data_IF_463388687881
#
_entry.id   IF_463388687881
#
_cell.length_a   1.000
_cell.length_b   1.000
_cell.length_c   1.000
_cell.angle_alpha   90.00
_cell.angle_beta   90.00
_cell.angle_gamma   90.00
#
_symmetry.space_group_name_H-M   'P 1'
#
loop_
_entity.id
_entity.type
_entity.pdbx_description
1 polymer ?
#
# COMPACT_ATOMS: atom_id res chain seq x y z
N UNK A 1 -40.40 19.39 -37.38
CA UNK A 1 -38.99 18.58 -36.44
C UNK A 1 -40.09 18.62 -34.44
N UNK A 2 -40.63 17.85 -34.77
CA UNK A 2 -41.97 18.08 -33.71
C UNK A 2 -42.28 16.62 -33.10
N UNK A 3 -42.83 16.39 -31.89
CA UNK A 3 -43.32 15.30 -30.63
C UNK A 3 -42.73 13.92 -30.95
N UNK A 4 -42.94 13.46 -32.38
CA UNK A 4 -42.41 12.16 -32.52
C UNK A 4 -41.31 11.88 -31.63
N UNK A 5 -39.94 12.48 -31.81
CA UNK A 5 -39.01 11.91 -30.79
C UNK A 5 -38.97 12.15 -29.14
N UNK A 6 -40.09 12.81 -28.94
CA UNK A 6 -40.04 12.61 -27.32
C UNK A 6 -40.92 11.39 -26.88
N UNK A 7 -41.59 11.36 -27.80
CA UNK A 7 -42.28 9.90 -27.44
C UNK A 7 -41.41 8.41 -27.89
N UNK A 8 -40.66 8.02 -28.59
CA UNK A 8 -39.45 7.45 -29.10
C UNK A 8 -38.99 7.72 -27.49
N UNK A 9 -38.44 8.62 -27.27
CA UNK A 9 -37.40 8.76 -25.63
C UNK A 9 -38.03 8.37 -24.51
N UNK A 10 -39.08 8.83 -24.19
CA UNK A 10 -40.16 8.42 -23.68
C UNK A 10 -40.52 7.03 -23.57
N UNK A 11 -40.56 5.94 -24.48
CA UNK A 11 -40.49 4.48 -25.06
C UNK A 11 -39.41 3.63 -24.71
N UNK A 12 -38.19 4.68 -24.88
CA UNK A 12 -36.64 4.15 -24.65
C UNK A 12 -36.55 4.20 -23.60
N UNK A 13 -36.75 5.26 -22.35
CA UNK A 13 -36.46 5.07 -21.17
C UNK A 13 -37.61 4.63 -20.34
N UNK A 14 -38.17 4.18 -20.81
CA UNK A 14 -39.84 3.30 -19.79
C UNK A 14 -39.23 1.72 -20.40
N UNK A 15 -38.52 1.53 -21.11
CA UNK A 15 -38.13 -0.32 -21.62
C UNK A 15 -36.07 -0.15 -20.72
N UNK A 16 -35.96 1.07 -21.05
CA UNK A 16 -34.55 1.12 -19.95
C UNK A 16 -34.50 1.22 -18.60
N UNK A 17 -35.92 2.00 -18.26
CA UNK A 17 -36.36 1.41 -16.77
C UNK A 17 -36.76 0.39 -16.76
N UNK A 18 -37.89 -0.59 -17.36
CA UNK A 18 -38.30 -1.69 -16.82
C UNK A 18 -36.95 -3.13 -17.16
N UNK A 19 -36.17 -2.57 -17.95
CA UNK A 19 -34.46 -3.52 -17.97
C UNK A 19 -33.72 -2.86 -16.91
N UNK A 20 -33.74 -2.01 -16.56
CA UNK A 20 -33.17 -1.52 -15.07
C UNK A 20 -33.88 -2.66 -13.64
N UNK A 21 -35.19 -2.39 -13.63
CA UNK A 21 -36.02 -2.84 -12.90
C UNK A 21 -36.26 -4.50 -13.09
N UNK A 22 -35.97 -5.28 -14.05
CA UNK A 22 -35.90 -6.57 -14.16
C UNK A 22 -35.01 -7.26 -13.95
N UNK A 23 -33.87 -6.71 -14.10
CA UNK A 23 -32.42 -7.26 -14.01
C UNK A 23 -31.73 -6.22 -12.47
N UNK A 24 -32.33 -6.48 -11.69
CA UNK A 24 -31.11 -5.83 -10.36
C UNK A 24 -30.29 -5.90 -9.96
N UNK A 25 -30.04 -7.13 -10.82
CA UNK A 25 -28.07 -7.71 -10.98
C UNK A 25 -27.85 -7.32 -12.71
N UNK A 26 -28.14 -5.77 -13.26
CA UNK A 26 -27.24 -5.53 -14.16
C UNK A 26 -26.00 -5.21 -13.63
N UNK A 27 -25.00 -6.56 -13.95
CA UNK A 27 -23.74 -6.77 -13.82
C UNK A 27 -22.89 -5.61 -15.03
N UNK A 28 -22.47 -4.12 -14.21
CA UNK A 28 -22.65 -2.90 -15.36
C UNK A 28 -21.13 -3.61 -16.44
N UNK A 29 -20.42 -4.60 -15.84
CA UNK A 29 -18.97 -5.63 -16.28
C UNK A 29 -19.69 -6.17 -17.31
N UNK A 30 -20.98 -6.55 -17.60
CA UNK A 30 -21.71 -7.47 -19.09
C UNK A 30 -22.03 -6.27 -20.39
N UNK A 31 -22.13 -5.05 -19.37
CA UNK A 31 -22.29 -3.76 -20.52
C UNK A 31 -20.93 -3.60 -21.19
N UNK A 32 -20.43 -3.28 -20.09
CA UNK A 32 -18.64 -3.16 -20.36
C UNK A 32 -18.30 -3.95 -21.47
N UNK A 33 -18.19 -5.12 -21.19
CA UNK A 33 -17.60 -6.42 -22.36
C UNK A 33 -18.22 -6.54 -23.76
N UNK A 34 -19.69 -5.85 -23.82
CA UNK A 34 -20.50 -5.85 -24.90
C UNK A 34 -20.03 -4.76 -25.62
N UNK A 35 -19.80 -3.44 -24.82
CA UNK A 35 -19.11 -2.10 -25.32
C UNK A 35 -17.63 -2.82 -26.12
N UNK A 36 -16.76 -3.11 -24.98
CA UNK A 36 -15.58 -3.42 -25.70
C UNK A 36 -15.59 -4.53 -27.05
N UNK A 37 -16.06 -5.39 -26.55
CA UNK A 37 -16.25 -6.38 -27.91
C UNK A 37 -16.29 -5.59 -29.41
N UNK A 38 -18.04 -5.05 -29.17
CA UNK A 38 -18.11 -4.21 -30.48
C UNK A 38 -17.28 -3.21 -30.94
N UNK A 39 -16.65 -2.10 -29.68
CA UNK A 39 -15.45 -1.60 -30.62
C UNK A 39 -14.12 -2.57 -30.98
N UNK A 40 -13.69 -3.50 -30.72
CA UNK A 40 -12.83 -4.69 -30.79
C UNK A 40 -13.52 -5.01 -32.41
N UNK A 41 -14.63 -5.21 -32.35
CA UNK A 41 -15.09 -5.75 -33.83
C UNK A 41 -14.74 -4.45 -35.10
N UNK A 42 -14.95 -3.23 -34.45
CA UNK A 42 -15.12 -1.94 -35.17
C UNK A 42 -13.49 -2.06 -35.52
N UNK A 43 -12.24 -2.19 -34.54
CA UNK A 43 -11.34 -1.67 -34.66
C UNK A 43 -10.48 -2.96 -35.24
N UNK A 44 -10.91 -4.14 -35.40
CA UNK A 44 -10.05 -4.90 -36.05
C UNK A 44 -10.75 -5.02 -37.68
N UNK A 45 -11.63 -4.20 -37.71
CA UNK A 45 -12.04 -3.92 -39.34
C UNK A 45 -11.25 -2.53 -40.41
N UNK A 46 -10.70 -2.17 -39.14
CA UNK A 46 -10.22 -0.60 -39.63
C UNK A 46 -8.61 -0.70 -39.57
N UNK A 47 -8.06 -1.39 -38.40
CA UNK A 47 -6.60 -1.63 -37.91
C UNK A 47 -5.84 -2.57 -39.35
N UNK A 48 -5.15 -2.27 -39.41
CA UNK A 48 -4.16 -3.08 -40.04
C UNK A 48 -3.00 -3.40 -39.36
N UNK A 49 -2.72 -4.56 -38.46
CA UNK A 49 -1.79 -4.84 -37.73
C UNK A 49 -0.69 -5.37 -38.57
N UNK A 50 0.74 -4.69 -38.24
CA UNK A 50 1.77 -5.11 -38.84
C UNK A 50 2.69 -6.23 -38.03
N UNK A 51 2.04 -7.33 -38.12
CA UNK A 51 2.80 -8.46 -38.30
C UNK A 51 4.01 -9.19 -37.59
N UNK A 52 5.03 -7.72 -37.58
CA UNK A 52 6.29 -8.12 -37.81
C UNK A 52 6.79 -7.18 -36.30
N UNK A 53 6.03 -6.75 -35.65
CA UNK A 53 6.66 -6.00 -34.46
C UNK A 53 5.82 -6.62 -32.97
N UNK A 54 5.82 -7.66 -32.71
CA UNK A 54 5.39 -7.96 -31.51
C UNK A 54 6.87 -7.26 -30.47
N UNK A 55 6.25 -6.30 -30.07
CA UNK A 55 7.01 -5.59 -29.27
C UNK A 55 7.56 -6.17 -28.13
N UNK A 56 8.88 -6.25 -28.00
CA UNK A 56 9.53 -6.68 -26.60
C UNK A 56 8.45 -6.96 -25.47
N UNK A 57 7.81 -5.68 -24.87
CA UNK A 57 6.98 -5.16 -24.24
C UNK A 57 5.71 -6.29 -24.12
N UNK A 58 5.07 -7.15 -25.33
CA UNK A 58 4.06 -7.94 -25.51
C UNK A 58 4.03 -8.87 -24.82
N UNK A 59 5.85 -9.57 -24.92
CA UNK A 59 6.37 -10.99 -24.64
C UNK A 59 6.92 -10.99 -22.70
N UNK A 60 6.80 -9.76 -22.57
CA UNK A 60 6.73 -9.73 -21.25
C UNK A 60 5.41 -9.62 -20.72
N UNK A 61 4.49 -8.81 -21.47
CA UNK A 61 3.15 -8.75 -20.67
C UNK A 61 2.35 -10.58 -20.18
N UNK A 62 2.80 -11.28 -21.65
CA UNK A 62 2.48 -12.15 -21.39
C UNK A 62 2.87 -13.16 -20.30
N UNK A 63 4.21 -13.19 -19.74
CA UNK A 63 4.72 -13.32 -19.01
C UNK A 63 4.09 -12.81 -17.43
N UNK A 64 4.24 -11.91 -17.62
CA UNK A 64 3.53 -10.94 -16.72
C UNK A 64 2.23 -11.40 -16.18
N UNK A 65 0.98 -11.15 -16.82
CA UNK A 65 0.12 -11.97 -16.90
C UNK A 65 -0.91 -12.77 -17.08
N UNK A 66 0.23 -13.59 -16.88
CA UNK A 66 -0.04 -15.28 -17.06
C UNK A 66 -0.70 -15.84 -15.46
N UNK A 67 -1.80 -16.15 -15.24
CA UNK A 67 -2.21 -16.58 -14.33
C UNK A 67 -1.62 -17.76 -13.47
N UNK A 68 -0.82 -18.28 -14.03
CA UNK A 68 0.31 -18.93 -12.73
C UNK A 68 1.43 -18.36 -12.45
N UNK A 69 2.07 -17.97 -13.77
CA UNK A 69 3.35 -17.24 -13.19
C UNK A 69 3.37 -15.54 -12.64
N UNK A 70 2.21 -14.92 -12.53
CA UNK A 70 1.68 -13.80 -12.56
C UNK A 70 2.31 -13.20 -10.98
N UNK A 71 1.40 -14.19 -10.30
CA UNK A 71 1.08 -14.16 -8.82
C UNK A 71 2.87 -13.85 -8.17
N UNK A 72 3.14 -15.34 -8.65
CA UNK A 72 4.70 -15.84 -8.09
C UNK A 72 5.69 -14.49 -8.44
N UNK A 73 6.06 -14.28 -9.83
CA UNK A 73 6.56 -13.15 -10.17
C UNK A 73 6.54 -11.78 -9.67
N UNK A 74 4.94 -11.57 -9.26
CA UNK A 74 4.60 -10.05 -8.43
C UNK A 74 4.98 -10.55 -6.41
N UNK A 75 4.76 -11.72 -6.52
CA UNK A 75 5.29 -11.59 -4.60
C UNK A 75 6.77 -11.93 -4.74
N UNK A 76 7.41 -12.19 -5.73
CA UNK A 76 9.16 -12.32 -5.84
C UNK A 76 9.22 -10.98 -5.77
N UNK A 77 8.91 -9.86 -6.92
CA UNK A 77 9.89 -8.50 -7.36
C UNK A 77 9.31 -7.65 -6.09
N UNK A 78 7.84 -7.70 -5.59
CA UNK A 78 7.52 -7.01 -4.38
C UNK A 78 8.78 -7.62 -3.03
N UNK A 79 8.81 -8.87 -2.99
CA UNK A 79 9.98 -9.42 -1.78
C UNK A 79 11.10 -8.96 -1.77
N UNK A 80 11.66 -8.58 -3.29
CA UNK A 80 13.11 -8.17 -3.56
C UNK A 80 12.78 -6.76 -3.07
N UNK A 81 11.81 -5.83 -3.81
CA UNK A 81 12.14 -4.41 -2.93
C UNK A 81 12.09 -4.10 -1.04
N UNK A 82 11.21 -5.39 -0.84
CA UNK A 82 11.40 -5.24 0.45
C UNK A 82 12.55 -5.68 0.98
N UNK A 83 13.09 -6.94 0.76
CA UNK A 83 14.45 -7.13 0.91
C UNK A 83 15.70 -6.13 0.86
N UNK A 84 15.56 -4.99 -0.71
CA UNK A 84 16.73 -4.26 -0.72
C UNK A 84 16.42 -3.18 0.09
N UNK A 85 14.71 -2.52 0.74
CA UNK A 85 14.62 -1.90 1.47
C UNK A 85 15.12 -2.18 2.97
N UNK A 86 14.85 -3.20 3.20
CA UNK A 86 15.17 -3.65 4.58
C UNK A 86 16.61 -3.68 5.43
N UNK A 87 17.42 -4.73 4.34
CA UNK A 87 18.69 -4.48 4.45
C UNK A 87 19.35 -3.06 3.99
N UNK A 88 18.86 -2.76 3.05
CA UNK A 88 19.54 -0.92 2.89
C UNK A 88 19.00 -0.13 3.76
N UNK A 89 17.94 -0.40 4.31
CA UNK A 89 17.70 0.73 5.30
C UNK A 89 18.78 0.67 6.87
N UNK A 90 19.35 -0.59 7.10
CA UNK A 90 19.77 -0.92 8.37
C UNK A 90 20.85 -0.47 8.80
N UNK A 91 22.05 0.26 7.59
CA UNK A 91 22.85 0.47 8.00
C UNK A 91 23.07 2.00 8.15
N UNK A 92 22.13 2.80 7.19
CA UNK A 92 21.62 4.13 7.49
C UNK A 92 21.10 4.65 8.70
N UNK A 93 19.78 3.51 8.93
CA UNK A 93 19.34 3.50 10.40
C UNK A 93 20.29 3.43 11.59
N UNK A 94 21.04 2.75 11.39
CA UNK A 94 22.15 2.58 12.57
C UNK A 94 23.05 3.91 12.58
N UNK A 95 23.17 4.36 11.72
CA UNK A 95 24.15 5.47 11.53
C UNK A 95 23.69 6.61 12.17
N UNK A 96 22.38 7.01 12.00
CA UNK A 96 20.81 7.77 12.49
C UNK A 96 21.10 7.96 13.90
N UNK A 97 20.92 6.70 14.08
CA UNK A 97 20.73 6.57 15.87
C UNK A 97 21.56 6.71 16.06
N UNK A 98 23.18 6.26 16.03
CA UNK A 98 23.96 6.45 16.91
C UNK A 98 24.89 8.34 16.76
N UNK A 99 24.50 8.53 15.75
CA UNK A 99 24.41 10.04 15.88
C UNK A 99 23.78 10.94 16.54
N UNK A 100 22.59 10.70 16.46
CA UNK A 100 21.74 11.82 17.28
C UNK A 100 21.42 10.94 18.72
N UNK A 101 21.60 9.85 19.17
CA UNK A 101 21.65 9.32 20.51
C UNK A 101 22.94 10.03 21.41
N UNK A 102 24.00 10.51 20.45
CA UNK A 102 25.26 11.16 20.70
C UNK A 102 25.47 12.34 20.95
N UNK A 103 24.27 13.00 20.61
CA UNK A 103 23.51 14.06 20.65
C UNK A 103 22.93 14.50 21.96
N UNK A 104 21.80 13.87 22.19
CA UNK A 104 21.20 13.01 23.52
C UNK A 104 21.97 13.24 24.52
N UNK A 105 22.94 12.60 24.47
CA UNK A 105 24.15 12.73 25.87
C UNK A 105 24.54 13.63 26.09
N UNK A 106 25.15 14.36 25.23
CA UNK A 106 26.13 15.77 25.38
C UNK A 106 24.19 16.76 25.91
N UNK A 107 23.13 16.39 25.06
CA UNK A 107 21.95 17.02 25.76
C UNK A 107 21.91 17.18 27.50
N UNK A 108 22.03 16.01 27.89
CA UNK A 108 21.81 15.15 29.66
C UNK A 108 22.90 15.96 30.35
N UNK A 109 24.37 15.73 29.43
CA UNK A 109 25.32 16.54 30.15
C UNK A 109 24.88 18.10 30.56
N UNK A 110 24.28 18.78 29.65
CA UNK A 110 23.83 20.05 29.71
C UNK A 110 23.12 20.49 30.61
N UNK A 111 22.16 19.93 30.56
CA UNK A 111 20.68 19.71 31.51
C UNK A 111 21.18 19.40 33.28
N UNK A 112 22.25 18.24 33.15
CA UNK A 112 22.83 17.87 34.58
C UNK A 112 23.89 19.29 35.25
N UNK A 113 24.81 19.84 34.61
CA UNK A 113 25.64 21.06 34.74
C UNK A 113 24.73 22.05 34.86
N UNK A 114 23.96 22.59 34.62
CA UNK A 114 22.60 23.57 34.98
C UNK A 114 21.45 23.59 36.32
N UNK A 115 22.09 22.22 36.75
CA UNK A 115 21.23 21.02 37.75
C UNK A 115 19.53 21.56 37.47
N UNK A 116 18.96 20.95 36.24
CA UNK A 116 17.80 21.35 36.35
C UNK A 116 16.79 20.31 36.84
N UNK A 117 15.80 20.62 37.33
CA UNK A 117 15.29 19.44 37.98
C UNK A 117 14.59 17.85 36.80
N UNK A 118 14.97 16.99 38.08
CA UNK A 118 15.08 15.56 37.08
C UNK A 118 13.53 15.49 36.30
N UNK A 119 12.46 16.08 36.50
CA UNK A 119 11.32 16.03 35.67
C UNK A 119 11.25 16.80 34.17
N UNK A 120 11.78 18.27 34.43
CA UNK A 120 11.85 18.55 33.04
C UNK A 120 13.06 18.16 32.13
N UNK A 121 14.10 17.51 32.61
CA UNK A 121 15.16 16.60 31.41
C UNK A 121 14.57 15.26 31.28
N UNK A 122 14.00 14.85 32.02
CA UNK A 122 12.74 13.34 32.00
C UNK A 122 12.09 13.64 30.81
N UNK A 123 10.98 14.79 30.57
CA UNK A 123 9.94 15.53 30.30
C UNK A 123 10.84 15.36 28.59
N UNK A 124 11.54 16.33 28.66
CA UNK A 124 12.19 16.82 27.00
C UNK A 124 13.15 15.95 26.39
N UNK A 125 14.30 15.23 27.13
CA UNK A 125 15.39 14.72 27.00
C UNK A 125 14.55 12.97 26.42
N UNK A 126 14.30 12.28 27.64
CA UNK A 126 14.30 10.93 27.78
C UNK A 126 12.51 10.67 27.07
N UNK A 127 11.73 11.92 27.07
CA UNK A 127 10.12 11.88 26.43
C UNK A 127 10.50 12.06 25.00
N UNK A 128 10.45 13.38 24.66
CA UNK A 128 10.60 14.33 23.69
C UNK A 128 11.57 13.63 22.70
N UNK A 129 12.88 14.61 22.77
CA UNK A 129 13.72 14.25 22.49
C UNK A 129 14.39 12.53 21.89
N UNK A 130 13.96 11.58 22.80
CA UNK A 130 14.31 10.25 22.56
C UNK A 130 13.05 9.60 21.65
N UNK A 131 11.74 9.69 21.69
CA UNK A 131 10.92 9.40 20.50
C UNK A 131 11.26 10.12 19.50
N UNK A 132 11.30 11.08 19.22
CA UNK A 132 11.57 11.55 17.99
C UNK A 132 12.69 11.65 17.39
N UNK A 133 14.18 10.92 17.85
CA UNK A 133 14.85 10.57 17.44
C UNK A 133 14.88 9.26 16.90
N UNK A 134 14.08 8.54 17.88
CA UNK A 134 13.85 7.13 17.73
C UNK A 134 12.97 6.89 16.29
N UNK A 135 12.08 8.16 16.25
CA UNK A 135 10.97 7.59 14.75
C UNK A 135 11.95 8.61 13.94
N UNK A 136 12.52 9.16 13.82
CA UNK A 136 13.61 9.65 12.37
C UNK A 136 14.12 8.74 11.93
N UNK A 137 15.39 8.21 13.06
CA UNK A 137 16.17 7.18 12.63
C UNK A 137 15.48 5.53 12.29
N UNK A 138 14.42 5.27 12.51
CA UNK A 138 13.96 3.88 12.25
C UNK A 138 12.88 4.03 11.06
N UNK A 139 12.49 5.46 11.27
CA UNK A 139 11.41 5.53 10.16
C UNK A 139 11.65 6.25 8.55
N UNK A 140 12.59 6.98 8.37
CA UNK A 140 13.34 7.66 7.62
C UNK A 140 14.00 6.73 6.80
N UNK A 141 15.50 6.35 6.82
CA UNK A 141 15.60 5.16 5.87
C UNK A 141 15.23 4.46 4.95
N UNK A 142 14.19 3.21 5.44
CA UNK A 142 13.52 2.71 4.66
C UNK A 142 12.58 3.30 3.80
N UNK A 143 12.21 4.36 4.43
CA UNK A 143 11.12 5.04 3.38
C UNK A 143 11.78 6.17 2.47
N UNK A 144 12.93 6.25 2.49
CA UNK A 144 13.80 6.87 1.51
C UNK A 144 14.14 6.10 0.47
N UNK A 145 14.23 4.87 0.86
CA UNK A 145 14.79 3.90 -0.60
C UNK A 145 13.68 3.32 -0.79
N UNK A 146 12.09 2.69 -0.25
CA UNK A 146 11.30 2.38 -0.36
C UNK A 146 10.24 3.06 -1.61
N UNK A 147 10.31 4.60 -1.48
CA UNK A 147 9.24 5.19 -2.12
C UNK A 147 9.91 5.50 -3.86
N UNK A 148 11.38 5.54 -3.60
CA UNK A 148 11.99 5.90 -5.11
C UNK A 148 12.06 4.57 -6.19
N UNK A 149 12.30 3.07 -5.30
CA UNK A 149 11.91 1.76 -5.79
C UNK A 149 10.07 1.50 -6.24
N UNK A 150 8.69 2.29 -5.49
CA UNK A 150 7.73 1.77 -5.84
C UNK A 150 7.51 3.05 -6.88
N UNK A 151 8.03 3.78 -7.22
CA UNK A 151 7.73 5.17 -8.03
C UNK A 151 8.55 4.56 -8.80
N UNK A 152 9.51 3.73 -9.50
CA UNK A 152 9.85 3.55 -10.21
C UNK A 152 9.21 2.33 -11.53
N UNK A 153 8.63 1.57 -10.16
CA UNK A 153 7.75 0.65 -10.52
C UNK A 153 6.14 1.25 -11.23
N UNK A 154 6.01 2.04 -10.99
CA UNK A 154 4.89 2.88 -11.19
C UNK A 154 4.80 3.42 -12.38
N UNK A 155 6.22 4.19 -12.50
CA UNK A 155 6.26 4.75 -13.87
C UNK A 155 6.63 3.72 -15.00
N UNK A 156 7.43 2.67 -14.70
CA UNK A 156 7.23 1.41 -15.54
C UNK A 156 6.06 1.05 -15.96
N UNK A 157 5.13 1.27 -14.94
CA UNK A 157 3.64 0.51 -16.17
C UNK A 157 3.76 -1.32 -15.34
N UNK A 158 4.47 -1.40 -13.94
CA UNK A 158 4.63 -2.65 -13.60
C UNK A 158 2.93 -2.73 -12.51
N UNK A 159 2.92 -1.75 -11.63
CA UNK A 159 2.18 -1.38 -10.53
C UNK A 159 0.44 -1.64 -11.21
N UNK A 160 -0.01 -1.09 -12.34
CA UNK A 160 -1.29 -1.32 -13.16
C UNK A 160 -1.70 -2.92 -13.57
N UNK A 161 -0.33 -3.37 -13.57
CA UNK A 161 -0.78 -4.74 -14.21
C UNK A 161 -0.86 -5.48 -12.83
N UNK A 162 -0.35 -5.53 -11.76
CA UNK A 162 -0.22 -6.47 -10.20
C UNK A 162 -1.34 -5.71 -10.27
N UNK A 163 -2.23 -4.76 -10.15
CA UNK A 163 -3.45 -4.50 -9.66
C UNK A 163 -4.69 -5.52 -10.08
N UNK A 164 -4.57 -5.46 -11.74
CA UNK A 164 -4.97 -6.47 -12.61
C UNK A 164 -5.28 -7.67 -12.32
N UNK A 165 -3.74 -8.31 -11.85
CA UNK A 165 -3.92 -9.90 -11.80
C UNK A 165 -4.34 -10.23 -10.06
N UNK A 166 -4.63 -9.18 -9.38
CA UNK A 166 -5.28 -9.15 -8.28
C UNK A 166 -6.33 -8.64 -7.72
N UNK A 167 -7.36 -8.37 -9.00
CA UNK A 167 -8.24 -7.70 -8.93
C UNK A 167 -9.43 -8.70 -8.83
N UNK A 168 -9.12 -9.93 -9.37
CA UNK A 168 -9.74 -11.07 -9.35
C UNK A 168 -10.20 -11.60 -7.71
N UNK A 169 -9.29 -11.56 -6.79
CA UNK A 169 -8.91 -11.76 -5.50
C UNK A 169 -9.60 -10.86 -4.98
N UNK A 170 -9.72 -9.52 -5.09
CA UNK A 170 -10.35 -8.39 -4.29
C UNK A 170 -11.58 -8.42 -4.62
N UNK A 171 -11.95 -8.60 -5.73
CA UNK A 171 -13.20 -8.95 -5.89
C UNK A 171 -14.17 -9.87 -5.15
N UNK A 172 -13.46 -11.15 -5.02
CA UNK A 172 -14.15 -11.94 -4.19
C UNK A 172 -14.33 -11.35 -2.75
N UNK A 173 -13.53 -10.34 -1.70
CA UNK A 173 -13.48 -10.33 -1.09
C UNK A 173 -14.40 -8.56 -1.11
N UNK A 174 -15.21 -8.43 -2.24
CA UNK A 174 -16.13 -7.25 -2.38
C UNK A 174 -15.41 -5.56 -2.36
N UNK A 175 -14.13 -5.65 -3.14
CA UNK A 175 -13.58 -4.54 -2.86
C UNK A 175 -12.45 -4.76 -4.26
N UNK A 176 -12.78 -2.81 -4.73
CA UNK A 176 -12.09 -2.44 -5.88
C UNK A 176 -10.57 -3.26 -6.09
N UNK A 177 -9.87 -3.93 -7.05
CA UNK A 177 -8.82 -3.97 -7.65
C UNK A 177 -7.51 -3.13 -6.99
N UNK A 178 -7.84 -1.87 -7.17
CA UNK A 178 -6.81 -0.59 -6.75
C UNK A 178 -6.67 -0.69 -5.37
N UNK A 179 -7.27 -1.00 -4.12
CA UNK A 179 -6.58 -1.57 -2.78
C UNK A 179 -5.23 -2.37 -2.60
N UNK A 180 -5.45 -3.19 -3.52
CA UNK A 180 -4.03 -4.43 -3.70
C UNK A 180 -2.74 -3.03 -3.95
N UNK A 181 -2.69 -1.99 -4.79
CA UNK A 181 -1.80 -0.71 -4.48
C UNK A 181 -1.35 -0.12 -3.64
N UNK A 182 -2.89 -0.01 -2.86
CA UNK A 182 -2.36 0.89 -1.43
C UNK A 182 -1.93 0.13 -0.22
N UNK A 183 -2.32 -1.39 -0.18
CA UNK A 183 -2.05 -2.24 0.53
C UNK A 183 -0.51 -2.41 0.49
N UNK A 184 0.01 -2.79 -0.76
CA UNK A 184 1.22 -2.97 -1.43
C UNK A 184 2.20 -1.45 -1.05
N UNK A 185 1.95 -0.61 -0.97
CA UNK A 185 2.31 0.52 -0.17
C UNK A 185 2.32 0.50 1.46
N UNK A 186 1.26 -0.03 1.88
CA UNK A 186 0.94 0.15 3.27
C UNK A 186 1.83 -0.77 4.22
N UNK A 187 2.87 -2.06 3.55
CA UNK A 187 3.83 -2.95 4.40
C UNK A 187 5.38 -2.19 3.90
N UNK A 188 5.20 -1.10 3.09
CA UNK A 188 6.32 -0.25 3.30
C UNK A 188 6.08 0.69 4.45
N UNK A 189 4.90 1.64 4.57
CA UNK A 189 4.67 2.77 5.30
C UNK A 189 3.20 3.05 5.43
N UNK A 190 2.30 2.39 6.53
CA UNK A 190 1.27 2.36 6.50
C UNK A 190 0.55 3.79 6.49
N UNK A 191 1.11 4.84 7.06
CA UNK A 191 0.32 6.54 6.72
C UNK A 191 0.55 6.55 5.27
N UNK A 192 1.29 6.13 4.24
CA UNK A 192 1.52 6.71 3.13
C UNK A 192 0.66 5.54 1.89
N UNK A 193 0.51 4.54 2.77
CA UNK A 193 -0.66 3.62 2.33
C UNK A 193 -1.78 4.44 2.45
N UNK A 194 -2.97 4.35 3.90
CA UNK A 194 -3.76 5.66 3.54
C UNK A 194 -4.07 6.69 2.95
N UNK A 195 -2.58 7.62 2.66
CA UNK A 195 -2.73 8.52 1.74
C UNK A 195 -2.94 8.03 0.37
N UNK A 196 -2.53 6.92 0.00
CA UNK A 196 -2.97 6.79 -1.80
C UNK A 196 -4.21 6.09 -1.66
N UNK A 197 -5.27 5.89 -1.17
CA UNK A 197 -6.59 5.65 -0.86
C UNK A 197 -7.50 6.16 -1.24
N UNK A 198 -6.73 7.57 -1.76
CA UNK A 198 -6.81 8.74 -2.46
C UNK A 198 -7.40 8.46 -3.89
N UNK A 199 -6.79 7.09 -5.06
CA UNK A 199 -6.72 6.68 -5.89
C UNK A 199 -8.36 6.15 -6.10
N UNK A 200 -8.58 6.06 -5.18
CA UNK A 200 -10.05 4.90 -5.09
C UNK A 200 -11.07 5.42 -5.07
N UNK A 201 -11.90 6.32 -6.21
CA UNK A 201 -13.12 6.74 -6.48
C UNK A 201 -14.24 6.52 -5.77
N UNK A 202 -14.81 5.51 -4.96
CA UNK A 202 -15.97 4.94 -4.49
C UNK A 202 -15.62 5.64 -3.06
N UNK A 203 -16.58 6.56 -1.79
CA UNK A 203 -15.87 6.68 -1.07
C UNK A 203 -16.01 5.44 -0.31
N UNK A 204 -17.06 4.59 0.19
CA UNK A 204 -16.85 3.29 -0.06
C UNK A 204 -15.94 2.27 -0.08
N UNK A 205 -15.61 2.06 -0.92
CA UNK A 205 -14.49 1.27 -0.90
C UNK A 205 -12.91 2.19 -0.80
N UNK A 206 -13.39 3.20 -0.67
CA UNK A 206 -11.79 4.21 0.58
C UNK A 206 -11.60 4.07 1.33
N UNK A 207 -13.18 3.57 2.34
CA UNK A 207 -12.97 3.65 3.63
C UNK A 207 -12.85 2.43 4.19
N UNK A 208 -13.15 1.25 3.50
CA UNK A 208 -12.76 -0.09 3.60
C UNK A 208 -11.14 -0.30 3.16
N UNK A 209 -10.41 0.06 2.13
CA UNK A 209 -9.08 0.29 1.76
C UNK A 209 -8.25 1.32 3.32
N UNK A 210 -8.67 2.19 3.48
CA UNK A 210 -8.77 3.31 4.56
C UNK A 210 -8.38 2.16 5.96
N UNK A 211 -9.07 1.88 6.46
CA UNK A 211 -9.47 0.41 7.41
C UNK A 211 -8.38 -1.10 7.54
N UNK A 212 -8.55 -1.45 6.83
CA UNK A 212 -8.14 -2.39 6.04
C UNK A 212 -6.59 -2.26 5.81
N UNK A 213 -6.22 -1.60 5.62
CA UNK A 213 -4.91 -1.14 5.60
C UNK A 213 -3.98 -1.31 7.05
N UNK A 214 -4.49 -0.54 8.08
CA UNK A 214 -4.29 -0.86 9.56
C UNK A 214 -4.41 -2.02 9.97
N UNK A 215 -4.45 -3.63 8.90
CA UNK A 215 -4.03 -4.53 9.45
C UNK A 215 -2.75 -5.11 8.87
N UNK A 216 -2.23 -4.48 7.92
CA UNK A 216 -0.93 -4.49 7.15
C UNK A 216 -0.04 -4.52 7.85
N UNK A 217 1.26 -5.62 8.46
CA UNK A 217 2.37 -4.79 9.29
C UNK A 217 3.26 -4.06 8.33
N UNK A 218 3.39 -2.74 8.64
CA UNK A 218 4.88 -1.81 8.02
C UNK A 218 6.04 -2.30 9.05
N UNK A 219 6.65 -1.68 8.38
CA UNK A 219 7.91 -1.16 8.81
C UNK A 219 8.20 -0.91 10.49
N UNK A 220 7.55 0.49 10.95
CA UNK A 220 7.10 0.39 12.18
C UNK A 220 6.80 -0.90 13.28
N UNK A 221 6.46 -2.10 12.82
CA UNK A 221 5.32 -2.82 13.44
C UNK A 221 6.18 -4.21 13.59
N UNK A 222 7.23 -4.30 12.39
CA UNK A 222 8.14 -5.55 12.77
C UNK A 222 9.15 -5.81 13.95
N UNK A 223 9.62 -4.51 14.47
CA UNK A 223 10.28 -4.50 16.02
C UNK A 223 9.68 -5.01 17.11
N UNK A 224 8.08 -5.13 17.10
CA UNK A 224 7.25 -5.24 18.19
C UNK A 224 6.62 -7.26 17.27
N UNK A 225 6.62 -7.13 16.04
CA UNK A 225 5.95 -8.65 15.18
C UNK A 225 7.84 -9.23 16.11
N UNK A 226 9.09 -9.06 16.21
CA UNK A 226 10.09 -9.50 16.53
C UNK A 226 10.42 -9.93 17.76
N UNK A 227 9.66 -8.81 18.24
CA UNK A 227 9.56 -9.33 20.09
C UNK A 227 8.55 -10.53 20.57
N UNK A 228 7.41 -9.95 19.93
CA UNK A 228 6.61 -11.44 20.01
C UNK A 228 6.50 -12.35 19.44
N UNK A 229 7.66 -12.75 18.39
CA UNK A 229 7.87 -13.80 17.88
C UNK A 229 9.40 -14.20 19.10
N UNK A 230 9.95 -13.40 19.19
CA UNK A 230 11.21 -14.18 20.16
C UNK A 230 10.35 -14.74 21.81
N UNK A 231 9.66 -13.57 22.03
CA UNK A 231 9.07 -14.39 23.54
C UNK A 231 8.39 -15.40 23.04
N UNK A 232 7.42 -15.89 22.37
CA UNK A 232 6.61 -16.88 21.97
C UNK A 232 7.68 -18.06 21.49
N UNK A 233 8.83 -17.66 20.66
CA UNK A 233 9.71 -18.94 20.07
C UNK A 233 10.62 -19.36 20.60
N UNK A 234 10.94 -18.57 21.38
CA UNK A 234 11.52 -18.63 22.76
C UNK A 234 11.23 -19.73 23.99
N UNK A 235 9.95 -19.42 24.31
CA UNK A 235 9.13 -20.66 25.25
C UNK A 235 9.11 -21.79 24.86
N UNK A 236 8.95 -22.12 23.57
CA UNK A 236 8.50 -23.46 22.66
C UNK A 236 9.43 -24.40 22.01
N UNK A 237 10.59 -24.32 21.85
CA UNK A 237 11.77 -24.85 21.22
C UNK A 237 13.21 -25.02 21.68
N UNK A 238 13.66 -26.09 21.20
CA UNK A 238 15.38 -26.37 21.84
C UNK A 238 16.17 -25.25 20.89
N UNK A 239 17.23 -25.38 21.38
CA UNK A 239 17.73 -23.89 20.91
C UNK A 239 18.39 -24.02 19.65
N UNK A 240 18.45 -25.77 19.04
CA UNK A 240 18.87 -25.42 17.59
C UNK A 240 17.83 -25.09 16.65
N UNK A 241 16.30 -25.10 16.86
CA UNK A 241 15.42 -24.23 15.90
C UNK A 241 14.89 -23.22 16.14
N UNK A 242 15.45 -22.26 17.06
CA UNK A 242 14.94 -21.26 17.76
C UNK A 242 14.91 -20.17 16.60
N UNK A 243 15.98 -20.28 15.67
CA UNK A 243 16.13 -19.38 14.68
C UNK A 243 14.76 -18.81 13.56
N UNK A 244 14.90 -20.83 13.39
CA UNK A 244 13.54 -20.81 12.22
C UNK A 244 12.10 -20.75 12.51
N UNK A 245 11.97 -21.36 13.85
CA UNK A 245 11.01 -20.71 14.52
C UNK A 245 10.18 -19.46 14.89
N UNK A 246 11.18 -18.66 15.29
CA UNK A 246 11.24 -17.56 14.86
C UNK A 246 10.42 -17.01 13.60
N UNK A 247 11.35 -16.93 12.63
CA UNK A 247 11.03 -16.65 11.19
C UNK A 247 9.25 -17.11 11.23
N UNK A 248 9.03 -18.85 11.13
CA UNK A 248 8.23 -19.05 11.05
C UNK A 248 7.03 -18.14 11.49
N UNK A 249 7.22 -17.91 12.78
CA UNK A 249 6.20 -17.21 14.00
C UNK A 249 5.97 -15.96 13.21
N UNK A 250 6.71 -15.41 12.53
CA UNK A 250 6.43 -13.65 11.70
C UNK A 250 6.30 -14.02 11.10
N UNK A 251 6.30 -15.02 10.16
CA UNK A 251 5.78 -15.15 8.70
C UNK A 251 4.45 -15.50 8.86
N UNK A 252 4.16 -16.56 9.79
CA UNK A 252 2.72 -16.35 10.68
C UNK A 252 2.01 -14.98 10.76
N UNK A 253 2.48 -14.34 11.53
CA UNK A 253 2.16 -13.69 12.10
C UNK A 253 1.58 -12.36 10.66
N UNK A 254 2.48 -12.45 9.49
CA UNK A 254 2.53 -11.25 8.69
C UNK A 254 1.30 -12.21 7.59
N UNK A 255 1.30 -13.51 7.39
CA UNK A 255 -0.10 -13.78 6.68
C UNK A 255 -1.60 -13.91 7.34
N UNK A 256 -1.52 -14.02 8.48
CA UNK A 256 -1.99 -13.84 9.54
C UNK A 256 -3.27 -12.17 9.03
N UNK A 257 -2.03 -11.61 9.43
CA UNK A 257 -2.41 -9.76 9.56
C UNK A 257 -2.85 -9.42 7.67
N UNK A 258 -2.42 -10.08 6.35
CA UNK A 258 -2.82 -10.28 5.57
C UNK A 258 -4.40 -10.80 5.18
N UNK A 259 -4.64 -12.22 5.85
CA UNK A 259 -5.51 -12.59 6.05
C UNK A 259 -7.20 -12.37 6.65
N UNK A 260 -6.51 -11.60 7.72
CA UNK A 260 -7.41 -10.31 8.65
C UNK A 260 -8.03 -9.33 7.60
N UNK A 261 -7.33 -8.58 6.85
CA UNK A 261 -7.15 -7.68 5.85
C UNK A 261 -8.59 -7.70 4.80
N UNK A 262 -8.44 -9.33 4.34
CA UNK A 262 -9.75 -9.89 3.39
C UNK A 262 -10.74 -10.22 3.97
N UNK A 263 -10.34 -10.79 5.25
CA UNK A 263 -11.94 -11.08 5.80
C UNK A 263 -12.92 -9.70 6.77
N UNK A 264 -12.04 -8.57 6.79
CA UNK A 264 -12.51 -7.22 6.82
C UNK A 264 -12.55 -6.59 6.06
N UNK A 265 -12.63 -6.63 4.72
CA UNK A 265 -12.78 -6.22 3.47
C UNK A 265 -14.08 -6.89 3.54
N UNK A 266 -14.65 -8.18 3.48
CA UNK A 266 -15.99 -8.61 2.84
C UNK A 266 -16.59 -8.62 4.11
N UNK A 267 -16.39 -8.65 5.72
CA UNK A 267 -17.01 -8.08 6.70
C UNK A 267 -18.04 -6.62 6.57
N UNK A 268 -16.84 -5.57 6.35
CA UNK A 268 -17.51 -4.31 6.01
C UNK A 268 -17.86 -4.40 5.16
N UNK A 269 -18.14 -4.96 3.86
CA UNK A 269 -18.92 -4.72 2.54
C UNK A 269 -19.95 -5.08 2.68
N UNK A 270 -20.56 -6.30 3.62
CA UNK A 270 -21.37 -6.99 3.72
C UNK A 270 -22.30 -6.40 4.95
N UNK A 271 -21.80 -5.85 5.62
CA UNK A 271 -22.62 -5.34 7.07
C UNK A 271 -22.97 -3.82 6.99
N UNK A 272 -22.02 -2.92 7.24
CA UNK A 272 -21.76 -1.44 7.22
C UNK A 272 -22.21 -0.68 6.02
N UNK A 273 -20.76 -1.15 5.45
CA UNK A 273 -21.28 -0.41 4.05
C UNK A 273 -21.86 -1.62 2.68
N UNK A 274 -22.89 -0.97 2.35
CA UNK A 274 -24.07 -2.05 1.49
C UNK A 274 -23.73 -1.12 0.01
N UNK A 275 -23.56 -2.03 -1.25
CA UNK A 275 -23.42 -1.18 -2.31
C UNK A 275 -22.70 -2.59 -3.15
N UNK A 276 -22.88 -1.91 -4.62
CA UNK A 276 -21.85 -2.63 -5.82
C UNK A 276 -20.57 -2.31 -5.82
N UNK A 277 -19.83 -3.64 -6.28
CA UNK A 277 -18.18 -2.87 -6.43
C UNK A 277 -18.20 -1.79 -7.70
N UNK A 278 -17.09 -1.45 -7.82
CA UNK A 278 -16.83 -0.18 -8.75
C UNK A 278 -16.22 -1.15 -9.71
N UNK A 279 -16.70 -1.27 -11.01
CA UNK A 279 -15.70 -2.00 -11.76
C UNK A 279 -14.42 -1.11 -11.86
N UNK A 280 -13.05 -1.86 -12.36
CA UNK A 280 -11.80 -1.24 -12.52
C UNK A 280 -11.97 -1.05 -13.79
N UNK A 281 -12.01 -0.04 -14.36
CA UNK A 281 -11.66 0.68 -15.53
C UNK A 281 -10.04 0.95 -15.48
N UNK A 282 -9.16 -0.08 -15.99
CA UNK A 282 -7.78 0.65 -15.98
C UNK A 282 -7.42 0.68 -17.39
N UNK A 283 -7.35 1.84 -17.60
CA UNK A 283 -6.29 1.92 -19.34
C UNK A 283 -5.10 1.46 -18.96
N UNK A 284 -4.58 0.12 -19.68
CA UNK A 284 -3.21 -0.32 -19.44
C UNK A 284 -1.84 0.90 -19.84
N UNK A 285 -0.84 1.26 -19.06
CA UNK A 285 -0.48 2.44 -19.30
C UNK A 285 0.39 1.61 -20.06
N UNK A 286 1.38 2.42 -21.72
CA UNK A 286 2.42 1.84 -21.92
C UNK A 286 3.76 2.05 -21.06
N UNK A 287 4.76 0.90 -21.58
CA UNK A 287 6.34 1.04 -20.23
C UNK A 287 6.83 2.38 -20.76
N UNK A 288 7.30 3.40 -19.81
CA UNK A 288 8.12 3.95 -19.96
C UNK A 288 9.01 3.81 -19.37
N UNK A 289 10.08 4.53 -20.33
CA UNK A 289 11.62 5.03 -18.83
C UNK A 289 11.43 5.79 -18.10
N UNK A 290 11.51 5.30 -16.73
CA UNK A 290 11.92 6.25 -15.66
C UNK A 290 12.82 7.14 -15.56
N UNK A 291 12.51 8.24 -15.28
CA UNK A 291 12.56 9.80 -15.17
C UNK A 291 13.98 9.78 -14.24
N UNK A 292 14.81 8.69 -13.62
CA UNK A 292 15.78 8.47 -12.42
C UNK A 292 15.81 9.72 -11.59
N UNK A 293 16.18 11.27 -11.94
CA UNK A 293 16.28 11.92 -11.13
C UNK A 293 15.31 13.07 -10.44
N UNK A 294 14.40 13.26 -11.83
CA UNK A 294 12.85 13.40 -10.95
C UNK A 294 12.24 12.73 -10.07
N UNK A 295 12.34 11.19 -10.06
CA UNK A 295 11.95 10.19 -9.62
C UNK A 295 12.31 10.52 -7.95
N UNK A 296 13.98 10.47 -7.64
CA UNK A 296 14.44 11.17 -6.46
C UNK A 296 13.92 11.84 -5.53
N UNK A 297 13.94 12.99 -6.49
CA UNK A 297 13.90 14.38 -5.99
C UNK A 297 12.45 14.63 -5.18
N UNK A 298 11.38 13.98 -6.50
CA UNK A 298 10.06 14.21 -5.64
C UNK A 298 9.68 12.83 -4.68
N UNK A 299 10.31 11.79 -5.18
CA UNK A 299 10.04 10.88 -3.87
C UNK A 299 10.68 10.84 -2.30
N UNK A 300 12.03 11.42 -2.29
CA UNK A 300 12.32 11.47 -1.14
C UNK A 300 11.74 13.34 -0.67
N UNK A 301 11.99 14.23 -1.40
CA UNK A 301 11.40 15.56 -0.61
C UNK A 301 10.00 15.46 -0.71
N UNK A 302 9.48 15.06 -1.61
CA UNK A 302 7.66 15.70 -1.32
C UNK A 302 7.02 14.60 -0.95
N UNK A 303 7.04 13.17 -0.77
CA UNK A 303 6.76 11.87 0.00
C UNK A 303 7.61 11.85 1.27
N UNK A 304 8.54 11.59 1.13
CA UNK A 304 9.69 10.68 2.58
C UNK A 304 9.16 12.12 3.88
N UNK A 305 9.44 13.54 3.65
CA UNK A 305 9.79 14.43 3.96
C UNK A 305 8.38 15.22 4.67
N UNK A 306 7.30 15.00 3.99
CA UNK A 306 5.80 15.10 4.02
C UNK A 306 5.45 14.31 5.46
N UNK A 307 5.25 12.86 5.09
CA UNK A 307 5.31 11.68 5.64
C UNK A 307 5.81 11.56 7.12
N UNK A 308 7.16 11.93 6.71
CA UNK A 308 8.03 11.97 7.98
C UNK A 308 7.55 13.20 8.94
N UNK A 309 7.24 14.58 8.50
CA UNK A 309 7.00 15.71 9.16
C UNK A 309 5.89 15.09 10.03
N UNK A 310 4.53 14.32 9.46
CA UNK A 310 3.05 14.37 10.17
C UNK A 310 3.10 13.16 11.18
N UNK A 311 4.23 12.48 11.27
CA UNK A 311 4.71 11.28 12.13
C UNK A 311 5.39 11.95 13.61
N UNK A 312 6.38 12.75 12.93
CA UNK A 312 7.00 13.93 14.18
C UNK A 312 5.92 14.61 15.34
N UNK A 313 5.53 15.00 14.32
CA UNK A 313 4.36 15.66 15.14
C UNK A 313 3.02 14.79 15.75
N UNK A 314 2.90 14.07 15.68
CA UNK A 314 2.58 12.94 16.28
C UNK A 314 3.09 12.40 17.37
N UNK A 315 4.31 11.79 17.09
CA UNK A 315 5.26 11.22 17.89
C UNK A 315 5.67 12.19 19.05
N UNK A 316 5.75 13.25 18.79
CA UNK A 316 6.52 13.97 19.95
C UNK A 316 5.47 14.23 21.20
N UNK A 317 4.23 14.36 21.11
CA UNK A 317 3.90 14.13 22.53
C UNK A 317 3.22 13.23 22.91
N UNK A 318 3.30 12.03 22.20
CA UNK A 318 3.02 10.79 22.67
C UNK A 318 4.16 10.58 23.49
N UNK A 319 5.54 10.75 22.82
CA UNK A 319 6.93 10.66 23.94
C UNK A 319 6.54 11.33 24.99
N UNK A 320 6.08 12.54 25.46
CA UNK A 320 6.28 12.93 26.41
C UNK A 320 5.00 12.51 27.06
N UNK A 321 3.80 12.23 27.01
CA UNK A 321 2.85 11.63 27.79
C UNK A 321 2.92 9.79 28.38
N UNK A 322 3.59 9.43 27.51
CA UNK A 322 4.72 8.18 27.80
C UNK A 322 5.60 7.89 28.95
N UNK A 323 6.16 9.11 28.45
CA UNK A 323 7.68 9.69 29.64
C UNK A 323 6.84 9.89 31.52
N UNK A 324 5.67 10.49 31.24
CA UNK A 324 4.75 11.11 32.52
C UNK A 324 3.87 9.52 33.05
N UNK A 325 3.14 8.83 32.29
CA UNK A 325 2.96 7.99 32.62
C UNK A 325 4.26 6.92 33.06
N UNK A 326 5.02 6.53 33.31
CA UNK A 326 5.85 6.02 33.18
C UNK A 326 6.61 6.16 34.85
#
# INVERSE_FOLDING_TARGET
MSITNKVAIKKLLMIAERIHLSNKNIDNDRIVSHLYKNAETIAQRVVINDPGKVSYSDKIDNIITSKIFGYPIMLGLLALIFWITIEGANTPSALLSTIFFSFQDILTDWFTAINAPVWLHGVLVLGLYRTVVWVISVMLPPMAIFFPLFTILEDLGYLPRVAFNLDSLFRKAQACGKQSLTMCMGFGCNAAGVVSCRIIDSPREKLIAVLTNNFVPCNGRFPTLIVIGTIFGAGMLAQGYRSFAVAGIITLLILVGVGTTFVVSWLLSKTFLKGETSSLILELPPYRAPKIGSIIYRSIIDRTLFVLRRAIFVAAPAGIVTWILA
#
